data_IF_901648582476
#
_entry.id   IF_901648582476
#
_cell.length_a   1.000
_cell.length_b   1.000
_cell.length_c   1.000
_cell.angle_alpha   90.00
_cell.angle_beta   90.00
_cell.angle_gamma   90.00
#
_symmetry.space_group_name_H-M   'P 1'
#
loop_
_entity.id
_entity.type
_entity.pdbx_description
1 polymer ?
#
# COMPACT_ATOMS: atom_id res chain seq x y z
N UNK A 1 -9.00 -7.02 4.75
CA UNK A 1 -8.42 -6.42 6.21
C UNK A 1 -9.49 -5.78 6.88
N UNK A 2 -10.04 -5.68 8.18
CA UNK A 2 -11.14 -4.74 8.23
C UNK A 2 -10.36 -3.40 8.47
N UNK A 3 -10.77 -2.19 8.16
CA UNK A 3 -10.52 -0.46 7.89
C UNK A 3 -10.75 -0.43 9.38
N UNK A 4 -11.43 -0.59 9.93
CA UNK A 4 -11.64 -0.23 11.23
C UNK A 4 -10.69 -0.63 12.68
N UNK A 5 -9.58 -1.72 11.72
CA UNK A 5 -9.17 -2.16 12.45
C UNK A 5 -7.61 -1.11 12.97
N UNK A 6 -7.32 -0.17 11.95
CA UNK A 6 -6.14 0.55 11.25
C UNK A 6 -6.98 2.08 11.28
N UNK A 7 -8.18 2.23 11.96
CA UNK A 7 -8.35 3.97 12.45
C UNK A 7 -7.51 5.07 13.54
N UNK A 8 -7.03 6.17 12.71
CA UNK A 8 -6.44 6.76 13.44
C UNK A 8 -7.31 8.29 14.02
N UNK A 9 -7.10 8.55 15.20
CA UNK A 9 -7.88 9.72 15.61
C UNK A 9 -7.00 10.42 15.61
N UNK A 10 -5.51 10.52 15.45
CA UNK A 10 -4.65 11.67 16.09
C UNK A 10 -4.88 13.13 15.00
N UNK A 11 -5.73 13.13 14.20
CA UNK A 11 -5.49 13.97 13.30
C UNK A 11 -6.61 15.10 13.26
N UNK A 12 -6.59 16.03 12.99
CA UNK A 12 -7.92 17.20 13.69
C UNK A 12 -8.76 16.86 12.20
N UNK A 13 -10.06 17.16 13.05
CA UNK A 13 -11.62 16.93 12.19
C UNK A 13 -12.07 18.41 12.26
N UNK A 14 -12.35 19.26 11.02
CA UNK A 14 -12.83 20.67 10.98
C UNK A 14 -14.73 20.48 11.25
N UNK A 15 -15.06 21.34 11.75
CA UNK A 15 -16.89 21.75 11.27
C UNK A 15 -16.82 22.81 10.51
N UNK A 16 -18.14 22.68 9.54
CA UNK A 16 -18.78 23.21 8.92
C UNK A 16 -19.09 25.00 9.80
N UNK A 17 -19.09 25.37 10.35
CA UNK A 17 -18.98 26.20 11.42
C UNK A 17 -17.84 26.98 11.98
N UNK A 18 -16.48 26.09 11.60
CA UNK A 18 -15.58 26.79 12.06
C UNK A 18 -15.11 27.68 10.81
N UNK A 19 -14.00 28.98 11.44
CA UNK A 19 -13.59 30.02 10.38
C UNK A 19 -12.44 29.21 9.23
N UNK A 20 -12.16 29.93 8.42
CA UNK A 20 -11.19 29.53 7.55
C UNK A 20 -10.00 29.82 8.21
N UNK A 21 -9.48 30.74 8.85
CA UNK A 21 -8.36 30.82 9.80
C UNK A 21 -8.28 30.15 10.84
N UNK A 22 -9.29 29.21 11.31
CA UNK A 22 -8.44 27.69 12.36
C UNK A 22 -8.34 26.79 11.29
N UNK A 23 -8.95 26.91 9.92
CA UNK A 23 -8.51 25.52 8.81
C UNK A 23 -6.86 25.35 8.39
N UNK A 24 -6.49 27.28 8.18
CA UNK A 24 -5.19 27.45 7.40
C UNK A 24 -4.21 27.00 8.89
N UNK A 25 -5.05 27.27 10.04
CA UNK A 25 -3.97 26.96 11.80
C UNK A 25 -3.81 25.57 12.06
N UNK A 26 -4.48 24.85 11.77
CA UNK A 26 -4.92 23.51 11.32
C UNK A 26 -3.80 22.38 10.57
N UNK A 27 -3.42 23.12 9.36
CA UNK A 27 -2.94 22.56 8.26
C UNK A 27 -1.34 23.02 8.38
N UNK A 28 -0.88 24.28 9.35
CA UNK A 28 0.21 24.48 9.16
C UNK A 28 0.67 23.59 10.57
N UNK A 29 -0.26 23.35 11.75
CA UNK A 29 0.53 22.67 13.22
C UNK A 29 0.69 20.91 12.74
N UNK A 30 -0.18 20.89 11.52
CA UNK A 30 -0.01 19.38 11.48
C UNK A 30 0.89 18.70 10.37
N UNK A 31 0.91 19.48 9.58
CA UNK A 31 2.13 19.38 8.12
C UNK A 31 0.43 18.69 6.79
N UNK A 32 -0.36 18.60 7.11
CA UNK A 32 -1.51 17.68 6.44
C UNK A 32 -1.90 18.58 5.16
N UNK A 33 -2.15 17.88 4.03
CA UNK A 33 -2.63 18.33 2.55
C UNK A 33 -4.16 18.48 2.26
N UNK A 34 -5.05 17.59 3.32
CA UNK A 34 -6.12 17.44 3.46
C UNK A 34 -6.86 17.32 4.89
N UNK A 35 -8.28 18.12 4.93
CA UNK A 35 -8.77 17.50 5.98
C UNK A 35 -9.83 17.41 6.37
N UNK A 36 -10.52 16.48 6.82
CA UNK A 36 -12.47 16.22 6.71
C UNK A 36 -13.17 16.96 7.16
N UNK A 37 -14.33 17.19 6.60
CA UNK A 37 -15.14 18.50 6.97
C UNK A 37 -16.38 18.10 7.55
N UNK A 38 -17.20 17.92 8.65
CA UNK A 38 -18.25 17.18 9.19
C UNK A 38 -19.27 18.61 9.52
N UNK A 39 -20.74 18.49 9.62
CA UNK A 39 -21.63 18.82 10.09
C UNK A 39 -22.26 17.80 10.78
N UNK A 40 -22.15 18.58 12.08
CA UNK A 40 -22.22 17.53 13.46
C UNK A 40 -21.19 16.58 13.86
N UNK A 41 -21.94 15.20 13.06
CA UNK A 41 -21.21 13.80 13.21
C UNK A 41 -20.66 13.37 11.64
N UNK A 42 -21.85 13.83 10.60
CA UNK A 42 -22.02 13.63 8.97
C UNK A 42 -20.73 14.12 8.32
N UNK A 43 -20.25 13.54 7.82
CA UNK A 43 -18.83 13.78 6.60
C UNK A 43 -19.13 14.45 5.81
N UNK A 44 -18.69 16.01 5.26
CA UNK A 44 -19.29 17.05 4.27
C UNK A 44 -18.64 16.77 3.11
N UNK A 45 -16.87 16.54 3.46
CA UNK A 45 -15.83 16.34 2.47
C UNK A 45 -14.62 16.97 2.95
N UNK A 46 -13.64 16.78 2.27
CA UNK A 46 -12.48 17.29 2.56
C UNK A 46 -12.34 17.94 2.16
N UNK A 47 -11.54 19.55 2.62
CA UNK A 47 -10.50 20.66 2.28
C UNK A 47 -9.04 20.37 2.22
N UNK A 48 -8.23 21.55 1.67
CA UNK A 48 -7.00 21.48 0.93
C UNK A 48 -6.36 22.55 1.36
N UNK A 49 -5.22 22.64 1.68
CA UNK A 49 -4.53 23.63 2.03
C UNK A 49 -4.65 24.94 0.94
N UNK A 50 -4.43 24.45 -0.28
CA UNK A 50 -4.94 25.21 -1.29
C UNK A 50 -6.29 25.78 -1.30
N UNK A 51 -7.33 25.75 -1.05
CA UNK A 51 -8.65 25.95 -1.19
C UNK A 51 -8.36 26.78 0.11
N UNK A 52 -8.22 26.52 0.60
CA UNK A 52 -8.00 27.45 2.40
C UNK A 52 -7.24 28.75 2.05
N UNK A 53 -6.05 28.51 1.84
CA UNK A 53 -4.67 29.55 1.36
C UNK A 53 -5.50 30.91 0.28
N UNK A 54 -6.57 30.68 -1.12
CA UNK A 54 -6.59 31.01 -2.21
C UNK A 54 -7.98 31.84 -1.40
N UNK A 55 -8.27 31.47 -0.12
CA UNK A 55 -9.78 32.31 -0.10
C UNK A 55 -9.83 33.59 0.48
N UNK A 56 -10.08 34.62 -0.08
CA UNK A 56 -10.23 35.87 0.11
C UNK A 56 -10.49 36.30 1.16
N UNK A 57 -11.42 35.19 2.29
CA UNK A 57 -12.26 36.03 3.50
C UNK A 57 -11.85 35.15 4.86
N UNK A 58 -10.47 35.06 5.48
CA UNK A 58 -9.92 34.16 6.28
C UNK A 58 -10.50 34.18 7.05
N UNK A 59 -11.86 35.31 7.50
CA UNK A 59 -12.93 34.84 9.07
C UNK A 59 -14.06 34.44 8.56
N UNK A 60 -14.45 34.10 7.22
CA UNK A 60 -15.33 33.22 6.21
C UNK A 60 -15.44 32.05 6.98
N UNK A 61 -16.83 31.08 6.99
CA UNK A 61 -17.07 30.04 7.71
C UNK A 61 -16.33 29.08 6.55
N UNK A 62 -16.39 27.77 6.54
CA UNK A 62 -16.13 26.52 5.93
C UNK A 62 -17.39 26.31 5.53
N UNK A 63 -18.70 26.46 5.70
CA UNK A 63 -19.83 26.76 5.13
C UNK A 63 -19.83 27.08 3.99
N UNK A 64 -19.18 27.75 3.41
CA UNK A 64 -19.02 29.10 2.16
C UNK A 64 -18.30 28.39 1.43
N UNK A 65 -17.52 27.48 1.68
CA UNK A 65 -16.36 26.87 0.28
C UNK A 65 -17.08 25.07 0.18
N UNK A 66 -18.27 24.80 0.56
CA UNK A 66 -18.33 23.32 0.84
C UNK A 66 -18.45 23.32 -1.08
N UNK A 67 -18.92 23.81 -2.06
CA UNK A 67 -19.11 23.44 -3.33
C UNK A 67 -17.85 22.80 -4.01
N UNK A 68 -16.90 23.50 -3.09
CA UNK A 68 -15.20 23.37 -3.49
C UNK A 68 -14.54 22.13 -2.95
N UNK A 69 -15.22 21.30 -1.86
CA UNK A 69 -15.16 20.36 -1.21
C UNK A 69 -14.67 18.89 -1.74
N UNK A 70 -13.42 18.36 -1.84
CA UNK A 70 -13.12 16.72 -2.46
C UNK A 70 -13.92 15.87 -1.47
N UNK A 71 -14.60 15.23 -2.33
CA UNK A 71 -15.11 13.99 -2.10
C UNK A 71 -14.50 12.66 -2.27
N UNK A 72 -13.55 12.73 -0.80
CA UNK A 72 -12.64 11.55 -0.97
C UNK A 72 -12.92 10.65 0.57
N UNK A 73 -13.86 9.53 0.46
CA UNK A 73 -14.19 8.77 1.59
C UNK A 73 -13.93 7.28 1.37
N UNK A 74 -13.39 6.42 2.67
CA UNK A 74 -13.58 4.94 2.17
C UNK A 74 -14.48 4.35 3.48
N UNK A 75 -15.70 3.38 2.99
CA UNK A 75 -16.49 2.97 3.93
C UNK A 75 -15.91 2.22 4.66
N UNK A 76 -16.32 2.15 5.87
CA UNK A 76 -16.16 1.17 7.51
C UNK A 76 -15.63 0.03 6.37
N UNK A 77 -16.98 -1.05 6.01
CA UNK A 77 -17.23 -2.17 5.99
C UNK A 77 -15.68 -2.19 4.79
N UNK A 78 -15.41 -2.22 3.73
CA UNK A 78 -14.21 -1.83 2.79
C UNK A 78 -13.25 -2.63 3.55
N UNK A 79 -12.56 -2.89 1.71
CA UNK A 79 -10.95 -3.76 2.76
C UNK A 79 -10.57 -2.53 2.78
N UNK A 80 -9.30 -2.52 3.63
CA UNK A 80 -8.11 -1.38 3.96
C UNK A 80 -7.37 -1.03 2.48
N UNK A 81 -7.04 -2.07 1.66
CA UNK A 81 -6.71 -1.77 0.22
C UNK A 81 -7.28 -1.09 -0.39
N UNK A 82 -8.61 -1.22 -0.44
CA UNK A 82 -9.06 -0.01 -0.66
C UNK A 82 -9.07 1.31 -0.89
N UNK A 83 -8.76 1.73 -0.01
CA UNK A 83 -8.10 3.05 0.45
C UNK A 83 -6.48 3.69 -0.62
N UNK A 84 -5.96 2.46 -1.18
CA UNK A 84 -4.18 2.86 -2.03
C UNK A 84 -4.85 3.54 -3.50
N UNK A 85 -5.99 3.25 -4.10
CA UNK A 85 -6.57 4.43 -5.26
C UNK A 85 -6.98 5.65 -4.88
N UNK A 86 -7.41 5.51 -3.80
CA UNK A 86 -8.17 6.63 -3.25
C UNK A 86 -6.79 7.95 -2.74
N UNK A 87 -5.36 7.78 -2.02
CA UNK A 87 -4.64 7.78 -2.12
C UNK A 87 -3.73 8.51 -3.14
N UNK A 88 -3.53 7.76 -4.46
CA UNK A 88 -2.84 7.79 -5.46
C UNK A 88 -3.90 8.63 -6.42
N UNK A 89 -5.14 8.68 -6.27
CA UNK A 89 -6.36 9.24 -6.87
C UNK A 89 -5.95 11.00 -6.75
N UNK A 90 -6.30 11.54 -5.36
CA UNK A 90 -6.68 12.54 -4.28
C UNK A 90 -5.40 13.37 -3.93
N UNK A 91 -4.28 11.98 -4.23
CA UNK A 91 -2.96 12.73 -3.23
C UNK A 91 -3.22 13.81 -1.70
N UNK A 92 -4.49 12.54 -1.59
CA UNK A 92 -4.15 13.11 -0.38
C UNK A 92 -3.16 12.23 1.06
N UNK A 93 -2.63 12.87 1.98
CA UNK A 93 -2.16 12.18 3.30
C UNK A 93 -2.80 11.20 3.95
N UNK A 94 -4.59 11.67 4.06
CA UNK A 94 -5.37 11.26 5.07
C UNK A 94 -6.80 10.70 4.10
N UNK A 95 -7.07 9.77 4.08
CA UNK A 95 -9.13 9.50 3.52
C UNK A 95 -9.73 8.67 5.10
N UNK A 96 -10.65 10.11 5.19
CA UNK A 96 -11.63 9.73 5.82
C UNK A 96 -11.97 8.44 5.99
N UNK A 97 -12.64 7.92 7.09
CA UNK A 97 -13.62 6.57 7.02
C UNK A 97 -14.98 7.06 7.59
N UNK A 98 -15.95 6.80 6.64
CA UNK A 98 -17.25 6.74 7.00
C UNK A 98 -17.97 5.19 7.07
N UNK A 99 -19.43 5.21 7.99
CA UNK A 99 -20.10 4.66 8.12
C UNK A 99 -21.35 4.36 6.99
N UNK A 100 -22.00 3.68 6.94
CA UNK A 100 -23.35 3.52 5.85
C UNK A 100 -24.25 4.85 6.18
N UNK A 101 -24.29 5.63 7.40
CA UNK A 101 -25.48 6.92 7.40
C UNK A 101 -24.13 8.01 7.16
N UNK A 102 -22.96 7.63 6.52
CA UNK A 102 -22.01 9.13 5.93
C UNK A 102 -21.76 9.88 7.71
N UNK A 103 -21.68 8.99 8.35
CA UNK A 103 -20.89 9.44 9.45
C UNK A 103 -19.48 9.40 10.18
N UNK A 104 -18.36 10.06 10.38
CA UNK A 104 -17.14 10.34 10.41
C UNK A 104 -16.72 9.06 11.32
N UNK A 105 -15.54 8.08 10.98
CA UNK A 105 -15.76 7.21 12.10
C UNK A 105 -14.25 7.21 12.37
N UNK A 106 -13.10 8.04 11.40
CA UNK A 106 -11.69 8.07 11.91
C UNK A 106 -11.31 8.42 10.56
N UNK A 107 -9.47 8.40 10.62
CA UNK A 107 -8.70 8.27 9.41
C UNK A 107 -8.30 7.02 8.92
N UNK A 108 -7.47 6.98 8.01
CA UNK A 108 -6.80 6.03 7.35
C UNK A 108 -5.56 6.77 6.56
N UNK A 109 -4.40 6.56 7.38
CA UNK A 109 -3.15 6.93 6.99
C UNK A 109 -2.51 6.48 5.63
N UNK A 110 -1.14 6.68 4.77
CA UNK A 110 -0.38 5.91 4.00
C UNK A 110 0.43 4.78 5.08
N UNK A 111 0.62 5.47 6.03
CA UNK A 111 1.41 5.33 7.42
C UNK A 111 0.92 3.49 7.83
N UNK A 112 -0.21 3.64 8.36
CA UNK A 112 -1.57 2.30 8.98
C UNK A 112 -1.36 1.75 7.70
N UNK A 113 -1.85 1.77 6.56
CA UNK A 113 -1.72 1.08 5.19
C UNK A 113 -0.45 0.49 5.47
N UNK A 114 0.76 1.09 5.36
CA UNK A 114 2.22 0.45 5.35
C UNK A 114 2.34 -0.50 6.77
N UNK A 115 2.26 -0.37 7.65
CA UNK A 115 2.42 -0.81 8.52
C UNK A 115 1.28 -2.40 8.53
N UNK A 116 0.25 -2.24 8.43
CA UNK A 116 -1.01 -3.36 7.90
C UNK A 116 -0.20 -4.37 6.86
N UNK A 117 0.92 -3.84 5.98
CA UNK A 117 1.18 -4.42 5.08
C UNK A 117 2.88 -5.10 5.80
N UNK A 118 3.08 -4.53 6.28
CA UNK A 118 4.70 -5.10 7.49
C UNK A 118 4.17 -6.55 8.10
N UNK A 119 3.34 -5.61 8.85
CA UNK A 119 2.96 -6.65 10.16
C UNK A 119 2.23 -8.03 9.17
N UNK A 120 1.81 -8.30 8.10
CA UNK A 120 1.18 -9.17 7.64
C UNK A 120 2.15 -10.00 6.44
N UNK A 121 3.29 -9.65 6.38
CA UNK A 121 4.31 -10.08 5.58
C UNK A 121 5.74 -10.04 5.18
N UNK A 122 6.26 -8.93 6.26
CA UNK A 122 7.52 -8.91 6.36
C UNK A 122 8.31 -9.32 7.53
N UNK A 123 8.01 -10.77 7.81
CA UNK A 123 8.44 -11.00 9.85
C UNK A 123 9.04 -11.50 9.81
N UNK A 124 10.76 -11.26 9.28
CA UNK A 124 11.73 -11.59 9.23
C UNK A 124 11.87 -13.29 9.36
N UNK A 125 11.25 -14.05 8.82
CA UNK A 125 11.73 -15.58 8.83
C UNK A 125 12.58 -15.77 7.98
N UNK A 126 13.05 -16.76 7.84
CA UNK A 126 13.99 -17.54 6.64
C UNK A 126 13.11 -16.90 5.65
N UNK A 127 13.65 -17.03 4.62
CA UNK A 127 13.01 -17.33 3.05
C UNK A 127 13.40 -16.01 2.36
N UNK A 128 12.56 -15.45 1.58
CA UNK A 128 12.80 -14.57 0.12
C UNK A 128 11.88 -14.27 -0.93
N UNK A 129 12.06 -13.25 -1.36
CA UNK A 129 11.39 -13.17 -2.29
C UNK A 129 11.70 -13.10 -3.87
N UNK A 130 10.94 -13.47 -4.73
CA UNK A 130 11.61 -14.17 -6.58
C UNK A 130 10.95 -12.84 -7.33
N UNK A 131 11.25 -12.79 -8.19
CA UNK A 131 10.81 -11.64 -9.63
C UNK A 131 10.56 -12.69 -10.56
N UNK A 132 9.78 -13.03 -11.08
CA UNK A 132 9.50 -13.82 -12.23
C UNK A 132 8.74 -13.09 -13.23
N UNK A 133 9.17 -13.08 -14.44
CA UNK A 133 8.32 -12.61 -15.71
C UNK A 133 7.27 -13.66 -15.93
N UNK A 134 6.06 -12.80 -16.08
CA UNK A 134 4.92 -13.68 -15.92
C UNK A 134 4.16 -13.35 -17.20
N UNK A 135 3.83 -14.06 -17.98
CA UNK A 135 2.96 -14.56 -19.08
C UNK A 135 1.47 -14.76 -18.86
N UNK A 136 0.86 -14.18 -18.53
CA UNK A 136 -1.28 -14.91 -18.47
C UNK A 136 -1.58 -15.54 -19.23
N UNK A 137 -0.88 -15.50 -20.36
CA UNK A 137 -1.46 -16.69 -21.39
C UNK A 137 -0.79 -17.80 -20.66
N UNK A 138 0.20 -17.79 -20.61
CA UNK A 138 1.61 -18.88 -21.01
C UNK A 138 1.98 -19.70 -19.51
N UNK A 139 1.90 -18.81 -18.91
CA UNK A 139 2.78 -18.84 -17.49
C UNK A 139 1.38 -19.66 -16.44
N UNK A 140 1.84 -20.83 -15.43
CA UNK A 140 1.03 -21.05 -14.56
C UNK A 140 1.57 -20.72 -13.28
N UNK A 141 0.60 -19.51 -12.70
CA UNK A 141 1.14 -19.48 -10.79
C UNK A 141 0.75 -20.81 -10.17
N UNK A 142 -0.40 -21.85 -10.86
CA UNK A 142 -0.66 -22.64 -9.75
C UNK A 142 0.95 -24.24 -10.29
N UNK A 143 1.87 -24.04 -11.08
CA UNK A 143 3.05 -24.53 -11.11
C UNK A 143 3.93 -23.97 -10.36
N UNK A 144 4.20 -23.02 -10.07
CA UNK A 144 4.96 -22.09 -9.77
C UNK A 144 4.39 -22.37 -8.14
N UNK A 145 3.12 -22.14 -7.81
CA UNK A 145 2.88 -22.69 -6.28
C UNK A 145 3.36 -24.06 -5.80
N UNK A 146 2.97 -25.17 -6.85
CA UNK A 146 3.04 -26.58 -6.75
C UNK A 146 4.66 -26.69 -6.38
N UNK A 147 5.53 -25.95 -6.73
CA UNK A 147 7.26 -26.29 -6.87
C UNK A 147 7.64 -25.28 -5.78
N UNK A 148 7.05 -24.62 -5.16
CA UNK A 148 7.01 -24.39 -4.11
C UNK A 148 6.81 -25.00 -2.54
N UNK A 149 5.40 -25.55 -3.02
CA UNK A 149 5.41 -26.06 -1.91
C UNK A 149 5.58 -27.82 -1.76
N UNK A 150 6.09 -28.36 -2.61
CA UNK A 150 7.03 -29.74 -2.92
C UNK A 150 8.12 -29.06 -2.38
N UNK A 151 8.87 -27.99 -2.07
CA UNK A 151 10.25 -28.15 -1.64
C UNK A 151 9.71 -27.47 -0.50
N UNK A 152 8.64 -27.39 0.38
CA UNK A 152 8.68 -27.27 1.71
C UNK A 152 8.53 -25.20 1.53
N UNK A 153 8.25 -25.07 1.39
CA UNK A 153 8.05 -23.07 0.84
C UNK A 153 6.37 -23.37 1.22
N UNK A 154 6.69 -21.67 2.04
CA UNK A 154 5.13 -21.14 2.18
C UNK A 154 5.04 -20.10 1.26
N UNK A 155 4.20 -19.89 0.61
CA UNK A 155 3.66 -18.35 -0.11
C UNK A 155 2.95 -18.06 1.10
N UNK A 156 3.85 -16.75 1.02
CA UNK A 156 3.50 -15.79 2.02
C UNK A 156 2.81 -14.53 1.44
N UNK A 157 3.04 -14.12 0.42
CA UNK A 157 2.26 -13.26 -0.69
C UNK A 157 3.02 -13.99 -1.81
N UNK A 158 1.79 -13.10 -2.67
CA UNK A 158 2.19 -12.97 -4.08
C UNK A 158 1.46 -11.63 -4.98
N UNK A 159 1.75 -10.90 -5.64
CA UNK A 159 1.43 -9.77 -6.47
C UNK A 159 2.01 -9.91 -8.08
N UNK A 160 1.39 -9.15 -8.72
CA UNK A 160 1.73 -9.00 -10.23
C UNK A 160 2.31 -7.07 -9.85
N UNK A 161 3.40 -7.19 -10.39
CA UNK A 161 3.50 -5.99 -10.57
C UNK A 161 3.84 -5.30 -12.21
N UNK A 162 3.35 -4.20 -12.50
CA UNK A 162 3.33 -3.69 -13.64
C UNK A 162 4.82 -2.84 -13.53
N UNK A 163 5.70 -3.56 -14.57
CA UNK A 163 6.77 -2.95 -14.68
C UNK A 163 6.93 -1.92 -15.85
N UNK A 164 6.92 -0.52 -15.42
CA UNK A 164 6.51 0.06 -16.57
C UNK A 164 8.28 0.61 -17.44
N UNK A 165 9.22 -0.07 -16.60
CA UNK A 165 10.39 0.16 -16.84
C UNK A 165 11.09 -1.02 -18.16
N UNK A 166 10.62 -2.19 -18.20
CA UNK A 166 10.93 -2.99 -19.00
C UNK A 166 10.72 -2.57 -20.64
N UNK A 167 11.71 -2.78 -21.55
CA UNK A 167 11.14 -2.55 -22.84
C UNK A 167 10.07 -3.65 -23.38
N UNK A 168 10.21 -4.56 -22.91
CA UNK A 168 8.98 -5.52 -23.42
C UNK A 168 7.67 -5.44 -22.52
N UNK A 169 7.72 -4.82 -21.88
CA UNK A 169 6.26 -4.13 -21.13
C UNK A 169 5.67 -5.67 -20.34
N UNK A 170 6.38 -6.59 -20.28
CA UNK A 170 6.11 -7.78 -19.68
C UNK A 170 5.46 -7.53 -18.03
N UNK A 171 4.36 -7.93 -17.37
CA UNK A 171 4.46 -7.91 -15.84
C UNK A 171 5.09 -8.91 -15.09
N UNK A 172 5.93 -8.62 -13.92
CA UNK A 172 6.54 -9.68 -13.16
C UNK A 172 5.49 -9.66 -12.27
N UNK A 173 5.66 -11.10 -11.63
CA UNK A 173 5.52 -12.28 -10.63
C UNK A 173 6.21 -11.91 -9.69
N UNK A 174 5.55 -10.98 -8.20
CA UNK A 174 6.61 -10.97 -6.81
C UNK A 174 5.81 -12.20 -6.31
N UNK A 175 6.91 -12.93 -5.76
CA UNK A 175 6.40 -14.18 -4.67
C UNK A 175 7.74 -14.18 -3.25
N UNK A 176 6.54 -13.61 -2.49
CA UNK A 176 7.37 -13.94 -0.98
C UNK A 176 7.27 -15.21 -0.12
N UNK A 177 8.23 -15.82 -0.05
CA UNK A 177 8.62 -17.73 0.57
C UNK A 177 9.33 -17.74 1.63
N UNK A 178 8.43 -18.17 2.49
CA UNK A 178 9.18 -18.23 4.09
C UNK A 178 9.64 -20.00 3.58
N UNK A 179 10.63 -20.16 3.47
CA UNK A 179 11.22 -21.34 3.71
C UNK A 179 13.08 -21.51 4.12
N UNK A 180 13.46 -22.39 4.70
CA UNK A 180 14.50 -22.65 5.22
C UNK A 180 15.58 -23.25 4.13
N UNK A 181 14.65 -23.85 2.66
CA UNK A 181 15.71 -23.90 1.49
C UNK A 181 15.50 -23.13 0.21
N UNK A 182 15.13 -21.83 0.33
CA UNK A 182 15.14 -20.42 -0.51
C UNK A 182 15.88 -21.55 -1.56
N UNK A 183 17.35 -21.42 -1.67
CA UNK A 183 17.62 -21.84 -3.02
C UNK A 183 17.59 -23.25 -3.83
N UNK A 184 16.91 -24.04 -2.68
CA UNK A 184 16.08 -25.21 -3.63
C UNK A 184 15.10 -25.33 -4.32
N UNK A 185 14.32 -23.84 -4.00
CA UNK A 185 13.18 -23.83 -4.54
C UNK A 185 13.37 -23.15 -5.94
N UNK A 186 14.76 -21.90 -5.80
CA UNK A 186 15.53 -21.29 -7.13
C UNK A 186 15.32 -22.56 -8.00
N UNK A 187 16.13 -23.43 -7.38
CA UNK A 187 16.96 -24.39 -8.44
C UNK A 187 15.72 -25.42 -9.33
N UNK A 188 14.62 -25.92 -8.04
CA UNK A 188 13.03 -26.60 -8.62
C UNK A 188 12.55 -25.72 -9.47
N UNK A 189 12.19 -24.22 -9.49
CA UNK A 189 11.74 -23.65 -10.80
C UNK A 189 12.17 -23.78 -11.84
N UNK A 190 13.76 -23.34 -11.99
CA UNK A 190 14.55 -23.30 -12.98
C UNK A 190 14.47 -24.74 -14.08
N UNK A 191 14.57 -25.60 -13.44
CA UNK A 191 14.43 -27.35 -14.08
C UNK A 191 13.40 -27.00 -15.06
N UNK A 192 12.10 -26.53 -13.95
CA UNK A 192 10.89 -26.42 -14.88
C UNK A 192 10.81 -25.04 -15.95
N UNK A 193 11.64 -24.99 -16.51
CA UNK A 193 11.62 -23.90 -17.14
C UNK A 193 11.14 -22.29 -16.57
N UNK A 194 11.18 -21.90 -15.59
CA UNK A 194 10.53 -20.83 -14.73
C UNK A 194 11.63 -19.83 -15.00
N UNK A 195 11.42 -18.92 -15.70
CA UNK A 195 12.33 -18.08 -15.48
C UNK A 195 12.88 -16.70 -14.32
N UNK A 196 13.64 -16.62 -13.48
CA UNK A 196 13.56 -15.60 -12.34
C UNK A 196 14.09 -14.47 -12.71
N UNK A 197 14.09 -13.31 -12.85
CA UNK A 197 14.74 -12.15 -13.28
C UNK A 197 15.43 -11.62 -12.02
N UNK A 198 14.88 -11.64 -10.99
CA UNK A 198 15.65 -11.37 -9.40
C UNK A 198 15.02 -12.42 -8.32
N UNK A 199 16.10 -12.25 -7.81
CA UNK A 199 15.48 -13.31 -6.04
C UNK A 199 16.60 -12.72 -5.29
N UNK A 200 15.52 -12.30 -3.86
CA UNK A 200 16.38 -11.93 -2.79
C UNK A 200 16.19 -12.57 -1.36
N UNK A 201 17.26 -13.04 -0.86
CA UNK A 201 16.90 -13.74 0.41
C UNK A 201 17.27 -13.11 1.73
N UNK A 202 16.19 -13.85 2.95
CA UNK A 202 16.28 -13.11 4.10
C UNK A 202 16.80 -14.20 5.02
N UNK A 203 17.07 -13.58 5.95
CA UNK A 203 17.24 -14.61 7.66
C UNK A 203 18.83 -14.74 8.06
N UNK A 204 18.98 -15.52 9.09
CA UNK A 204 20.35 -15.50 9.89
C UNK A 204 21.38 -16.32 9.21
N UNK A 205 21.30 -17.07 7.94
CA UNK A 205 22.32 -17.50 7.13
C UNK A 205 22.98 -16.39 6.32
N UNK A 206 22.28 -15.69 6.39
CA UNK A 206 23.09 -14.42 5.35
C UNK A 206 24.42 -14.42 4.32
N UNK A 207 25.28 -14.48 5.06
CA UNK A 207 26.84 -14.31 4.93
C UNK A 207 27.17 -15.70 4.18
N UNK A 208 27.25 -16.29 4.31
CA UNK A 208 28.25 -17.59 3.37
C UNK A 208 26.92 -18.11 2.34
N UNK A 209 25.87 -17.80 2.60
CA UNK A 209 25.01 -18.28 1.47
C UNK A 209 24.48 -17.01 -0.01
N UNK A 210 24.76 -16.12 0.46
CA UNK A 210 24.77 -14.59 -0.29
C UNK A 210 25.62 -14.83 -1.37
N UNK A 211 26.86 -14.76 -0.59
CA UNK A 211 28.30 -14.87 -2.00
C UNK A 211 28.07 -16.30 -2.67
N UNK A 212 27.36 -17.74 -2.39
CA UNK A 212 27.37 -18.45 -2.93
C UNK A 212 26.11 -18.24 -3.92
N UNK A 213 25.00 -17.48 -3.01
CA UNK A 213 23.78 -17.07 -4.66
C UNK A 213 24.30 -15.97 -5.09
N UNK A 214 24.71 -15.11 -4.79
CA UNK A 214 25.61 -13.98 -5.98
C UNK A 214 26.70 -14.57 -7.63
N UNK A 215 27.29 -15.89 -6.53
CA UNK A 215 28.02 -16.77 -7.92
C UNK A 215 26.79 -16.86 -8.77
N UNK A 216 26.05 -17.80 -7.90
CA UNK A 216 24.98 -18.88 -9.08
C UNK A 216 24.59 -17.81 -9.96
N UNK A 217 23.63 -16.11 -9.43
CA UNK A 217 23.21 -15.82 -10.41
C UNK A 217 23.68 -14.97 -11.37
N UNK A 218 25.04 -14.62 -10.91
CA UNK A 218 26.23 -14.20 -12.04
C UNK A 218 26.49 -15.32 -13.15
N UNK A 219 26.71 -16.84 -12.23
CA UNK A 219 26.56 -17.78 -14.00
C UNK A 219 25.44 -18.04 -14.84
N UNK A 220 24.43 -17.96 -13.73
CA UNK A 220 23.08 -18.04 -14.61
C UNK A 220 22.68 -16.17 -15.73
N UNK A 221 23.50 -15.13 -15.26
CA UNK A 221 22.88 -14.27 -16.56
C UNK A 221 24.31 -13.92 -16.61
N UNK A 222 25.17 -14.16 -17.99
CA UNK A 222 26.71 -14.10 -17.93
C UNK A 222 26.66 -12.57 -19.15
#
# INVERSE_FOLDING_TARGET
MLTLAYLSYDFPVLKLTDSIQKAMKAFHTHELTNIAVLDGKKYVGNITEELVANSQHPDGKLSELTAYFKDYSLEADEDLFASLPLFEKSQFKLIPVVNDSQEWQGYISLSSVGEAIAMNGFNGQDGGIIYIPFHIQHDSFSLIARIIEENRGLITRSCMLRNSKDALGLPELMVQIQTEQFSGIIQGLERHGVIINKAYMFGKREAADNERFDLLMKFLNP
#
